data_IF_503922942955
#
_entry.id   IF_503922942955
#
_cell.length_a   1.000
_cell.length_b   1.000
_cell.length_c   1.000
_cell.angle_alpha   90.00
_cell.angle_beta   90.00
_cell.angle_gamma   90.00
#
_symmetry.space_group_name_H-M   'P 1'
#
loop_
_entity.id
_entity.type
_entity.pdbx_description
1 polymer ?
#
# COMPACT_ATOMS: atom_id res chain seq x y z
N UNK A 1 12.08 1.51 -26.57
CA UNK A 1 11.75 0.29 -26.15
C UNK A 1 10.17 -0.45 -26.08
N UNK A 2 9.09 -0.29 -26.13
CA UNK A 2 8.09 -0.87 -25.67
C UNK A 2 8.47 -2.32 -25.42
N UNK A 3 8.69 -2.51 -24.17
CA UNK A 3 9.12 -3.82 -23.77
C UNK A 3 7.64 -4.38 -22.85
N UNK A 4 6.75 -5.42 -23.53
CA UNK A 4 5.39 -5.72 -23.33
C UNK A 4 5.89 -6.67 -21.85
N UNK A 5 4.78 -5.71 -20.86
CA UNK A 5 4.40 -6.32 -19.40
C UNK A 5 3.47 -6.51 -19.87
N UNK A 6 3.18 -7.09 -20.59
CA UNK A 6 1.35 -8.33 -20.67
C UNK A 6 1.90 -9.25 -19.54
N UNK A 7 1.67 -8.97 -18.75
CA UNK A 7 2.05 -10.08 -17.59
C UNK A 7 0.77 -9.65 -16.82
N UNK A 8 -0.70 -10.12 -16.73
CA UNK A 8 -2.24 -10.33 -16.68
C UNK A 8 -1.87 -12.06 -15.79
N UNK A 9 -0.72 -11.31 -14.92
CA UNK A 9 -0.90 -12.76 -13.80
C UNK A 9 -2.18 -11.99 -12.44
N UNK A 10 -3.52 -11.93 -13.15
CA UNK A 10 -4.50 -11.55 -11.62
C UNK A 10 -5.29 -13.83 -12.18
N UNK A 11 -5.21 -13.94 -10.72
CA UNK A 11 -6.30 -15.17 -10.47
C UNK A 11 -7.17 -14.65 -11.22
N UNK A 12 -7.97 -15.17 -12.20
CA UNK A 12 -9.47 -15.17 -12.96
C UNK A 12 -10.18 -15.31 -12.00
N UNK A 13 -11.01 -14.74 -11.72
CA UNK A 13 -12.09 -14.81 -10.97
C UNK A 13 -12.98 -15.77 -11.94
N UNK A 14 -13.76 -16.53 -10.57
CA UNK A 14 -15.02 -17.53 -11.48
C UNK A 14 -15.83 -16.27 -12.22
N UNK A 15 -16.71 -16.96 -12.79
CA UNK A 15 -17.81 -15.90 -13.34
C UNK A 15 -19.05 -16.35 -12.31
N UNK A 16 -19.34 -15.22 -10.86
CA UNK A 16 -19.80 -15.45 -10.17
C UNK A 16 -21.75 -15.03 -10.12
N UNK A 17 -21.75 -14.59 -11.11
CA UNK A 17 -23.18 -13.53 -11.31
C UNK A 17 -24.33 -14.27 -11.59
N UNK A 18 -24.22 -15.51 -11.99
CA UNK A 18 -25.29 -16.17 -11.63
C UNK A 18 -25.12 -17.29 -10.74
N UNK A 19 -24.16 -17.27 -9.23
CA UNK A 19 -25.20 -17.14 -8.07
C UNK A 19 -26.46 -16.52 -7.34
N UNK A 20 -26.52 -16.98 -6.12
CA UNK A 20 -27.63 -16.86 -5.36
C UNK A 20 -26.88 -15.86 -4.87
N UNK A 21 -27.04 -14.23 -4.12
CA UNK A 21 -26.76 -13.77 -3.44
C UNK A 21 -27.63 -13.30 -2.29
N UNK A 22 -26.98 -12.97 -1.02
CA UNK A 22 -27.82 -11.82 -0.25
C UNK A 22 -26.95 -10.56 0.59
N UNK A 23 -27.88 -9.29 0.95
CA UNK A 23 -27.26 -8.90 1.84
C UNK A 23 -26.52 -9.65 2.75
N UNK A 24 -25.58 -8.94 3.52
CA UNK A 24 -25.06 -9.74 5.11
C UNK A 24 -25.69 -9.26 6.11
N UNK A 25 -26.16 -9.81 6.71
CA UNK A 25 -27.53 -9.13 7.49
C UNK A 25 -26.98 -8.93 8.89
N UNK A 26 -25.69 -9.10 9.09
CA UNK A 26 -24.61 -8.90 10.29
C UNK A 26 -23.95 -6.78 10.01
N UNK A 27 -24.67 -6.61 8.72
CA UNK A 27 -24.74 -4.82 8.67
C UNK A 27 -25.83 -4.48 8.61
N UNK A 28 -26.71 -3.25 9.40
CA UNK A 28 -27.43 -1.93 9.66
C UNK A 28 -27.32 -1.46 8.57
N UNK A 29 -27.26 -1.00 7.15
CA UNK A 29 -27.65 0.67 6.37
C UNK A 29 -27.85 1.53 7.85
N UNK A 30 -27.39 2.28 7.77
CA UNK A 30 -27.89 3.63 8.32
C UNK A 30 -27.21 4.98 7.91
N UNK A 31 -28.40 5.83 7.23
CA UNK A 31 -28.28 6.96 6.26
C UNK A 31 -27.20 7.83 7.34
N UNK A 32 -26.63 8.73 6.41
CA UNK A 32 -25.51 9.65 7.12
C UNK A 32 -26.49 10.52 7.89
N UNK A 33 -27.49 11.16 7.64
CA UNK A 33 -28.31 12.04 8.25
C UNK A 33 -28.74 11.62 9.31
N UNK A 34 -28.89 10.21 9.73
CA UNK A 34 -29.60 9.38 10.82
C UNK A 34 -28.41 8.97 11.61
N UNK A 35 -27.49 9.24 11.48
CA UNK A 35 -26.07 9.03 12.29
C UNK A 35 -26.09 9.51 13.50
N UNK A 36 -25.82 9.38 15.16
CA UNK A 36 -25.70 10.65 15.86
C UNK A 36 -24.38 11.48 15.40
N UNK A 37 -24.65 12.49 16.11
CA UNK A 37 -24.20 14.25 15.51
C UNK A 37 -22.88 13.85 15.51
N UNK A 38 -22.24 13.52 16.90
CA UNK A 38 -20.73 12.94 16.94
C UNK A 38 -20.07 12.21 15.68
N UNK A 39 -20.79 11.11 15.58
CA UNK A 39 -20.58 10.65 14.09
C UNK A 39 -20.64 11.43 12.55
N UNK A 40 -21.10 11.71 12.59
CA UNK A 40 -21.66 12.75 11.20
C UNK A 40 -20.37 13.60 11.42
N UNK A 41 -20.14 14.38 12.40
CA UNK A 41 -18.93 15.26 12.87
C UNK A 41 -17.33 14.78 11.97
N UNK A 42 -17.36 13.24 12.52
CA UNK A 42 -16.37 12.35 12.64
C UNK A 42 -16.32 11.91 11.01
N UNK A 43 -17.37 12.25 9.97
CA UNK A 43 -17.65 11.65 8.72
C UNK A 43 -17.68 12.83 7.51
N UNK A 44 -18.01 13.42 8.48
CA UNK A 44 -18.10 14.68 7.42
C UNK A 44 -17.59 15.26 6.05
N UNK A 45 -16.47 15.05 5.77
CA UNK A 45 -15.44 14.80 4.63
C UNK A 45 -16.02 13.99 3.92
N UNK A 46 -16.48 12.65 3.87
CA UNK A 46 -17.40 11.52 3.29
C UNK A 46 -18.37 12.36 2.29
N UNK A 47 -19.01 13.19 2.52
CA UNK A 47 -20.49 13.90 2.01
C UNK A 47 -19.33 14.71 1.15
N UNK A 48 -18.07 15.19 0.63
CA UNK A 48 -17.83 15.61 -0.40
C UNK A 48 -17.83 13.97 -1.54
N UNK A 49 -17.88 13.47 -1.69
CA UNK A 49 -18.33 12.54 -2.76
C UNK A 49 -19.87 12.54 -2.74
N UNK A 50 -20.47 13.29 -3.83
CA UNK A 50 -21.86 12.94 -4.04
C UNK A 50 -22.82 11.40 -4.01
N UNK A 51 -21.81 10.73 -4.60
CA UNK A 51 -22.05 9.35 -4.39
C UNK A 51 -22.50 8.71 -2.98
N UNK A 52 -21.87 9.36 -1.85
CA UNK A 52 -21.73 8.90 -0.79
C UNK A 52 -22.93 9.19 0.07
N UNK A 53 -23.77 7.56 0.65
CA UNK A 53 -24.92 7.52 0.94
C UNK A 53 -25.32 7.22 2.52
N UNK A 54 -24.26 6.23 3.13
CA UNK A 54 -24.26 6.21 4.71
C UNK A 54 -23.49 5.13 4.90
N UNK A 55 -23.61 4.82 6.53
CA UNK A 55 -22.52 3.70 6.69
C UNK A 55 -23.29 2.27 7.00
N UNK A 56 -22.54 1.14 6.92
CA UNK A 56 -22.86 -0.14 7.54
C UNK A 56 -22.65 -0.46 8.86
N UNK A 57 -22.98 -0.44 9.42
CA UNK A 57 -22.77 -0.17 10.90
C UNK A 57 -23.18 -1.74 11.58
N UNK A 58 -22.00 -2.85 11.86
CA UNK A 58 -22.56 -3.87 12.17
C UNK A 58 -23.04 -3.93 13.78
N UNK A 59 -23.31 -5.19 13.92
CA UNK A 59 -23.81 -5.02 15.92
C UNK A 59 -22.40 -4.60 16.58
N UNK A 60 -22.59 -4.14 18.15
CA UNK A 60 -22.04 -3.28 18.75
C UNK A 60 -20.94 -4.74 19.61
N UNK A 61 -21.34 -5.97 19.38
CA UNK A 61 -20.90 -7.39 20.14
C UNK A 61 -19.84 -7.82 19.07
N UNK A 62 -19.36 -7.34 17.67
CA UNK A 62 -18.89 -8.55 16.99
C UNK A 62 -18.18 -7.38 16.90
N UNK A 63 -16.62 -7.57 16.03
CA UNK A 63 -14.92 -7.30 16.04
C UNK A 63 -15.40 -6.67 14.45
N UNK A 64 -16.16 -6.52 13.93
CA UNK A 64 -16.86 -6.16 12.24
C UNK A 64 -16.53 -4.69 12.29
N UNK A 65 -15.85 -3.58 11.71
CA UNK A 65 -16.13 -2.65 11.04
C UNK A 65 -16.74 -2.01 10.56
N UNK A 66 -17.90 -0.80 10.91
CA UNK A 66 -18.31 -0.39 9.96
C UNK A 66 -17.11 0.03 8.90
N UNK A 67 -18.50 0.58 7.67
CA UNK A 67 -18.09 0.60 7.03
C UNK A 67 -18.97 1.80 5.93
N UNK A 68 -18.26 2.68 4.89
CA UNK A 68 -19.08 3.72 4.27
C UNK A 68 -19.67 2.57 3.12
N UNK A 69 -20.96 3.83 2.76
CA UNK A 69 -21.75 3.25 1.50
C UNK A 69 -21.97 4.40 0.17
N UNK A 70 -22.35 3.83 -1.37
CA UNK A 70 -22.68 4.84 -1.74
C UNK A 70 -24.21 4.32 -2.33
N UNK A 71 -24.60 5.08 -3.14
CA UNK A 71 -25.90 5.27 -3.32
C UNK A 71 -26.65 4.25 -4.34
N UNK A 72 -25.19 3.39 -4.77
CA UNK A 72 -25.51 2.39 -6.03
C UNK A 72 -25.33 0.88 -5.42
N UNK A 73 -24.55 1.06 -3.92
CA UNK A 73 -24.26 0.10 -3.39
C UNK A 73 -25.37 -0.48 -2.36
N UNK A 74 -26.02 0.62 -1.62
CA UNK A 74 -27.09 0.35 -1.09
C UNK A 74 -28.85 -0.10 -1.75
N UNK A 75 -29.06 0.55 -2.68
CA UNK A 75 -29.94 0.31 -4.06
C UNK A 75 -29.73 -1.43 -3.80
N UNK A 76 -28.33 -1.76 -4.03
CA UNK A 76 -27.95 -3.10 -4.24
C UNK A 76 -28.38 -4.28 -3.31
N UNK A 77 -28.07 -3.47 -1.99
CA UNK A 77 -27.90 -4.28 -0.70
C UNK A 77 -29.75 -4.36 -0.08
N UNK A 78 -30.41 -3.32 -0.43
CA UNK A 78 -32.00 -3.16 -0.67
C UNK A 78 -32.66 -4.06 -1.30
N UNK A 79 -32.13 -4.79 -2.79
CA UNK A 79 -32.48 -5.24 -3.29
C UNK A 79 -32.40 -7.10 -3.29
N UNK A 80 -31.24 -6.94 -2.29
CA UNK A 80 -30.66 -8.61 -1.88
C UNK A 80 -31.08 -8.53 -0.56
N UNK A 81 -31.88 -7.99 0.00
CA UNK A 81 -32.55 -8.01 0.98
C UNK A 81 -33.19 -9.72 1.98
N UNK A 82 -33.64 -10.08 0.63
CA UNK A 82 -34.07 -11.47 0.28
C UNK A 82 -32.99 -12.47 -0.94
N UNK A 83 -32.76 -13.44 -0.76
CA UNK A 83 -31.77 -14.27 -1.38
C UNK A 83 -32.52 -14.37 -2.89
N UNK A 84 -31.37 -13.77 -3.94
CA UNK A 84 -31.30 -14.10 -5.24
C UNK A 84 -30.72 -13.30 -6.56
N UNK A 85 -30.83 -13.41 -7.29
CA UNK A 85 -29.84 -13.21 -8.35
C UNK A 85 -29.03 -11.72 -8.31
N UNK A 86 -28.11 -11.55 -9.10
CA UNK A 86 -27.73 -10.30 -9.17
C UNK A 86 -28.55 -9.54 -10.14
N UNK A 87 -29.04 -8.16 -9.37
CA UNK A 87 -30.03 -7.47 -10.03
C UNK A 87 -29.59 -6.85 -11.39
N UNK A 88 -30.30 -7.27 -12.52
CA UNK A 88 -30.20 -6.61 -13.86
C UNK A 88 -29.31 -5.30 -14.22
N UNK A 89 -30.39 -4.38 -13.19
CA UNK A 89 -29.46 -3.20 -13.19
C UNK A 89 -28.10 -3.15 -13.04
N UNK A 90 -27.17 -3.77 -11.86
CA UNK A 90 -26.18 -4.00 -11.47
C UNK A 90 -25.05 -4.16 -12.90
N UNK A 91 -25.81 -5.56 -13.89
CA UNK A 91 -24.72 -5.67 -14.83
C UNK A 91 -24.93 -4.69 -15.76
N UNK A 92 -25.82 -4.07 -16.17
CA UNK A 92 -26.21 -2.37 -17.22
C UNK A 92 -25.22 -2.06 -16.24
N UNK A 93 -25.04 -1.00 -15.24
CA UNK A 93 -24.15 -0.10 -14.97
C UNK A 93 -23.05 -0.40 -14.86
N UNK A 94 -22.59 -1.86 -14.16
CA UNK A 94 -20.90 -2.33 -13.81
C UNK A 94 -20.25 -3.13 -15.30
N UNK A 95 -21.01 -3.40 -16.14
CA UNK A 95 -20.39 -3.67 -17.47
C UNK A 95 -19.52 -5.09 -17.33
N UNK A 96 -18.64 -5.30 -17.59
CA UNK A 96 -17.15 -6.10 -17.64
C UNK A 96 -16.43 -6.05 -16.77
N UNK A 97 -16.73 -4.80 -15.47
CA UNK A 97 -16.29 -4.67 -14.06
C UNK A 97 -17.42 -5.86 -13.32
N UNK A 98 -18.62 -5.89 -13.48
CA UNK A 98 -19.65 -6.52 -12.36
C UNK A 98 -19.48 -7.76 -11.85
N UNK A 99 -18.44 -8.13 -12.17
CA UNK A 99 -18.08 -9.82 -11.41
C UNK A 99 -16.88 -9.76 -10.67
N UNK A 100 -15.83 -8.46 -10.75
CA UNK A 100 -14.95 -7.84 -10.18
C UNK A 100 -15.30 -7.56 -8.87
N UNK A 101 -16.80 -6.27 -9.04
CA UNK A 101 -17.19 -5.34 -7.86
C UNK A 101 -17.86 -6.05 -6.92
N UNK A 102 -18.53 -7.27 -7.52
CA UNK A 102 -19.08 -8.09 -6.55
C UNK A 102 -18.42 -9.43 -5.80
N UNK A 103 -17.41 -9.71 -6.46
CA UNK A 103 -16.21 -10.38 -5.53
C UNK A 103 -15.72 -9.71 -4.71
N UNK A 104 -15.31 -8.36 -4.96
CA UNK A 104 -14.89 -7.48 -4.18
C UNK A 104 -16.02 -7.08 -2.69
N UNK A 105 -17.24 -7.01 -3.01
CA UNK A 105 -18.23 -7.10 -2.05
C UNK A 105 -18.77 -8.37 -0.99
N UNK A 106 -18.35 -9.46 -2.17
CA UNK A 106 -18.26 -10.86 -1.00
C UNK A 106 -17.38 -11.04 0.19
N UNK A 107 -16.02 -10.65 -0.74
CA UNK A 107 -14.94 -10.98 -0.04
C UNK A 107 -14.91 -9.74 1.25
N UNK A 108 -15.53 -8.60 1.28
CA UNK A 108 -15.43 -7.71 2.57
C UNK A 108 -16.92 -7.74 3.23
N UNK A 109 -17.42 -8.80 2.72
CA UNK A 109 -18.46 -9.85 3.93
C UNK A 109 -19.66 -8.33 3.57
N UNK A 110 -19.69 -7.70 3.14
CA UNK A 110 -20.65 -6.42 2.71
C UNK A 110 -22.40 -7.49 2.02
N UNK A 111 -22.04 -8.34 0.72
CA UNK A 111 -22.55 -9.33 0.06
C UNK A 111 -22.11 -10.77 0.83
N UNK A 112 -23.22 -11.97 0.32
CA UNK A 112 -22.78 -13.26 1.00
C UNK A 112 -23.44 -13.96 -0.28
N UNK A 113 -22.37 -15.24 -0.71
CA UNK A 113 -22.90 -15.94 -2.03
C UNK A 113 -23.23 -17.07 -1.32
N UNK A 114 -24.78 -17.67 -2.05
CA UNK A 114 -24.63 -19.29 -1.75
C UNK A 114 -24.09 -20.00 -2.37
N UNK A 115 -23.37 -21.34 -1.45
CA UNK A 115 -22.45 -22.29 -1.45
C UNK A 115 -23.24 -23.70 -0.75
N UNK A 116 -23.70 -24.64 -1.00
CA UNK A 116 -24.10 -25.90 -0.36
C UNK A 116 -25.21 -25.29 0.46
N UNK A 117 -26.07 -24.69 0.10
CA UNK A 117 -27.07 -23.83 0.73
C UNK A 117 -27.37 -23.49 1.33
N UNK A 118 -25.78 -22.92 1.87
CA UNK A 118 -25.51 -21.83 3.13
C UNK A 118 -24.85 -20.45 1.91
N UNK A 119 -25.22 -19.49 3.20
CA UNK A 119 -24.71 -18.37 2.35
C UNK A 119 -22.95 -18.10 3.07
N UNK A 120 -22.07 -17.83 2.37
CA UNK A 120 -20.93 -17.85 3.09
C UNK A 120 -20.36 -16.26 2.38
N UNK A 121 -19.09 -15.62 3.05
CA UNK A 121 -18.66 -14.34 2.95
C UNK A 121 -17.32 -14.34 3.07
N UNK A 122 -16.56 -13.77 2.75
CA UNK A 122 -15.28 -13.21 3.28
C UNK A 122 -14.15 -14.50 2.96
N UNK A 123 -13.41 -14.73 3.83
CA UNK A 123 -12.20 -15.21 3.58
C UNK A 123 -12.75 -17.32 3.27
N UNK A 124 -14.13 -17.35 3.54
CA UNK A 124 -14.97 -18.62 3.62
C UNK A 124 -15.52 -18.75 1.79
N UNK A 125 -16.02 -17.85 1.05
CA UNK A 125 -15.94 -17.35 -0.05
C UNK A 125 -14.80 -17.45 -1.16
N UNK A 126 -13.43 -18.50 -0.54
CA UNK A 126 -12.46 -17.76 -1.40
C UNK A 126 -12.66 -19.11 -2.54
N UNK A 127 -12.43 -20.26 -2.54
CA UNK A 127 -13.17 -21.19 -3.34
C UNK A 127 -13.75 -20.92 -3.90
N UNK A 128 -14.80 -20.28 -4.10
CA UNK A 128 -15.90 -19.95 -5.08
C UNK A 128 -15.63 -19.07 -6.02
N UNK A 129 -14.84 -18.00 -5.64
CA UNK A 129 -14.54 -16.72 -6.39
C UNK A 129 -13.59 -17.11 -7.21
N UNK A 130 -12.44 -18.27 -7.35
CA UNK A 130 -11.04 -18.36 -7.34
C UNK A 130 -11.06 -19.69 -8.14
N UNK A 131 -10.94 -19.62 -9.23
CA UNK A 131 -10.33 -21.00 -10.00
C UNK A 131 -9.70 -22.12 -9.80
N UNK A 132 -8.13 -21.40 -9.46
CA UNK A 132 -7.24 -22.15 -8.83
C UNK A 132 -6.37 -21.45 -7.97
N UNK A 133 -5.36 -21.72 -6.54
CA UNK A 133 -4.53 -20.87 -6.04
C UNK A 133 -3.52 -20.52 -7.46
N UNK A 134 -2.22 -19.41 -7.30
CA UNK A 134 -2.13 -18.50 -8.25
C UNK A 134 -0.66 -19.50 -7.96
N UNK A 135 -0.11 -20.26 -9.51
CA UNK A 135 1.61 -20.53 -9.41
C UNK A 135 2.13 -19.36 -8.78
N UNK A 136 2.94 -19.22 -7.44
CA UNK A 136 3.34 -18.43 -7.20
C UNK A 136 4.98 -18.20 -8.78
N UNK A 137 5.26 -16.83 -9.34
CA UNK A 137 6.58 -16.71 -9.67
C UNK A 137 7.65 -17.26 -8.90
N UNK A 138 9.07 -17.40 -9.71
CA UNK A 138 10.47 -17.96 -9.05
C UNK A 138 10.44 -17.13 -8.04
N UNK A 139 10.74 -17.43 -6.54
CA UNK A 139 10.88 -16.72 -5.76
C UNK A 139 12.24 -15.97 -5.59
N UNK A 140 11.95 -14.08 -6.02
CA UNK A 140 13.45 -13.51 -5.75
C UNK A 140 13.71 -13.52 -4.26
N UNK A 141 14.63 -12.63 -3.58
CA UNK A 141 15.16 -12.68 -2.35
C UNK A 141 14.38 -11.82 -1.64
N UNK A 142 13.44 -10.78 -2.67
CA UNK A 142 12.40 -9.39 -2.00
C UNK A 142 11.36 -9.97 -1.58
N UNK A 143 11.02 -11.29 -2.88
CA UNK A 143 9.86 -12.01 -1.99
C UNK A 143 9.69 -13.06 -0.95
N UNK A 144 11.00 -13.51 -0.75
CA UNK A 144 11.02 -14.07 0.34
C UNK A 144 11.36 -12.98 1.56
N UNK A 145 11.43 -12.03 1.48
CA UNK A 145 11.69 -11.18 2.85
C UNK A 145 10.21 -10.53 3.05
N UNK A 146 9.37 -10.47 1.83
CA UNK A 146 7.82 -9.93 1.83
C UNK A 146 7.16 -11.20 2.48
N UNK A 147 7.09 -12.33 1.91
CA UNK A 147 6.72 -13.68 2.79
C UNK A 147 7.12 -14.03 4.32
N UNK A 148 8.17 -13.52 4.47
CA UNK A 148 9.03 -13.68 5.89
C UNK A 148 7.77 -12.32 6.83
N UNK A 149 7.78 -11.12 6.42
CA UNK A 149 7.50 -10.26 6.90
C UNK A 149 5.83 -10.50 6.92
N UNK A 150 4.97 -11.11 6.28
CA UNK A 150 3.67 -11.54 6.24
C UNK A 150 3.67 -12.92 6.92
N UNK A 151 3.96 -13.78 7.29
CA UNK A 151 4.20 -14.56 8.19
C UNK A 151 4.82 -14.28 9.53
N UNK A 152 5.98 -13.18 9.71
CA UNK A 152 5.74 -12.99 10.93
C UNK A 152 4.22 -11.97 11.60
N UNK A 153 4.04 -11.10 10.91
CA UNK A 153 2.64 -10.18 10.70
C UNK A 153 1.74 -11.24 11.84
N UNK A 154 1.25 -12.67 10.56
CA UNK A 154 0.11 -13.42 11.29
C UNK A 154 0.42 -14.19 12.63
N UNK A 155 2.01 -14.64 12.87
CA UNK A 155 2.35 -14.98 14.22
C UNK A 155 2.24 -14.42 15.05
N UNK A 156 2.07 -12.80 14.84
CA UNK A 156 1.97 -11.97 16.23
C UNK A 156 0.60 -12.24 16.90
N UNK A 157 -0.02 -12.74 15.75
CA UNK A 157 -1.97 -12.75 16.23
C UNK A 157 -2.31 -11.35 17.13
N UNK A 158 -1.95 -10.24 16.01
CA UNK A 158 -2.58 -8.90 16.75
C UNK A 158 -4.15 -8.62 15.92
N UNK A 159 -4.81 -8.21 16.72
CA UNK A 159 -6.79 -8.05 16.43
C UNK A 159 -6.43 -6.63 15.81
N UNK A 160 -5.65 -5.58 16.40
CA UNK A 160 -5.71 -4.31 15.60
C UNK A 160 -4.73 -3.94 14.64
N UNK A 161 -5.90 -4.09 13.46
CA UNK A 161 -5.06 -3.43 11.81
C UNK A 161 -3.89 -2.41 12.76
N UNK A 162 -4.30 -1.42 13.02
CA UNK A 162 -3.25 -0.29 13.26
C UNK A 162 -1.98 -0.44 13.77
N UNK A 163 -2.13 -1.37 14.92
CA UNK A 163 -0.76 -2.14 15.39
C UNK A 163 0.11 -2.94 14.39
N UNK A 164 -0.53 -4.33 13.88
CA UNK A 164 -0.15 -4.70 12.42
C UNK A 164 0.25 -4.03 11.74
N UNK A 165 -0.43 -2.92 10.92
CA UNK A 165 0.35 -2.54 10.15
C UNK A 165 1.37 -1.87 10.60
N UNK A 166 1.14 -1.25 11.73
CA UNK A 166 2.93 -0.70 11.70
C UNK A 166 3.97 -1.89 12.57
N UNK A 167 3.53 -3.04 12.91
CA UNK A 167 4.46 -4.18 12.47
C UNK A 167 4.95 -4.47 11.51
N UNK A 168 4.16 -4.69 10.55
CA UNK A 168 4.38 -5.02 9.05
C UNK A 168 5.47 -3.99 8.30
N UNK A 169 4.66 -2.36 8.50
CA UNK A 169 5.91 -1.74 8.29
C UNK A 169 7.29 -1.62 8.79
N UNK A 170 7.30 -1.33 9.83
CA UNK A 170 8.72 -1.60 10.54
C UNK A 170 9.54 -2.80 10.47
N UNK A 171 8.73 -4.68 9.59
CA UNK A 171 9.74 -5.08 9.42
C UNK A 171 10.78 -5.40 9.00
N UNK A 172 11.79 -6.00 9.37
CA UNK A 172 13.69 -5.94 9.06
C UNK A 172 14.24 -4.88 9.56
N UNK A 173 13.80 -4.32 10.46
CA UNK A 173 14.42 -2.70 10.90
C UNK A 173 15.60 -3.63 11.91
N UNK A 174 16.62 -3.23 11.91
CA UNK A 174 17.69 -3.53 12.80
C UNK A 174 17.33 -3.01 13.69
N UNK A 175 17.57 -3.73 14.83
CA UNK A 175 17.71 -3.13 16.62
C UNK A 175 18.88 -2.43 16.74
N UNK A 176 18.08 -1.05 17.54
CA UNK A 176 19.44 0.12 17.99
C UNK A 176 20.25 -0.41 19.56
N UNK A 177 21.47 -1.37 18.81
CA UNK A 177 21.62 -1.83 19.73
C UNK A 177 22.69 -0.89 20.45
N UNK A 178 23.66 -1.22 21.59
CA UNK A 178 24.50 -0.28 22.91
C UNK A 178 25.74 0.20 21.04
N UNK A 179 25.74 -0.75 20.38
CA UNK A 179 27.08 -0.38 18.80
C UNK A 179 26.36 0.47 18.33
N UNK A 180 25.13 0.60 17.74
CA UNK A 180 24.55 1.70 17.18
C UNK A 180 24.05 2.92 17.89
N UNK A 181 23.81 3.05 19.40
CA UNK A 181 23.80 4.16 20.11
C UNK A 181 25.04 5.05 20.14
N UNK A 182 26.18 3.96 20.11
CA UNK A 182 27.14 4.65 20.52
C UNK A 182 27.75 5.91 19.02
N UNK A 183 27.72 4.99 17.84
CA UNK A 183 27.65 5.45 16.76
C UNK A 183 26.62 6.59 15.96
N UNK A 184 25.62 6.49 16.26
CA UNK A 184 24.41 7.25 15.79
C UNK A 184 23.62 7.91 16.95
N UNK A 185 24.65 8.12 18.08
CA UNK A 185 23.88 9.14 19.30
C UNK A 185 23.24 10.11 19.46
N UNK A 186 22.67 10.90 17.91
CA UNK A 186 21.45 11.59 17.79
C UNK A 186 21.81 12.30 16.33
N UNK A 187 21.80 13.10 15.77
CA UNK A 187 21.03 13.70 14.61
C UNK A 187 22.35 14.40 14.19
N UNK A 188 23.28 14.91 14.98
CA UNK A 188 24.21 15.30 14.35
C UNK A 188 25.77 13.99 13.83
N UNK A 189 25.52 12.90 14.83
CA UNK A 189 26.24 11.54 14.86
C UNK A 189 26.01 11.31 13.83
N UNK A 190 24.19 11.55 12.94
CA UNK A 190 23.48 11.00 11.70
C UNK A 190 24.60 11.56 10.78
N UNK A 191 24.64 13.15 11.20
CA UNK A 191 25.06 13.87 9.99
C UNK A 191 26.15 13.52 9.56
N UNK A 192 27.48 13.60 10.32
CA UNK A 192 28.57 13.04 10.84
C UNK A 192 28.79 11.68 9.68
N UNK A 193 28.36 10.68 9.83
CA UNK A 193 28.09 9.20 9.34
C UNK A 193 27.83 9.01 7.75
N UNK A 194 27.13 10.09 7.72
CA UNK A 194 26.59 9.96 6.35
C UNK A 194 27.71 11.31 5.47
N UNK A 195 28.23 12.00 5.77
CA UNK A 195 29.07 12.82 5.56
C UNK A 195 28.51 14.10 5.14
N UNK A 196 27.49 14.84 5.84
CA UNK A 196 26.59 16.03 5.05
C UNK A 196 26.78 17.11 6.25
N UNK A 197 27.66 17.00 7.38
CA UNK A 197 27.69 17.69 8.52
C UNK A 197 28.28 18.94 8.12
N UNK A 198 28.79 19.93 8.59
CA UNK A 198 29.30 21.19 8.09
C UNK A 198 30.58 21.21 7.02
N UNK A 199 31.45 20.14 7.86
CA UNK A 199 32.75 19.46 6.96
C UNK A 199 32.63 18.24 6.55
N UNK A 200 31.77 17.87 6.13
CA UNK A 200 31.31 16.45 5.48
C UNK A 200 31.65 16.99 3.70
N UNK A 201 31.96 15.57 3.68
CA UNK A 201 32.85 15.68 2.03
C UNK A 201 31.52 16.06 0.71
N UNK A 202 30.17 15.51 0.73
CA UNK A 202 29.06 15.54 0.36
C UNK A 202 28.32 17.06 0.59
N UNK A 203 28.84 17.74 1.62
CA UNK A 203 28.19 18.83 1.44
C UNK A 203 28.56 20.08 0.34
N UNK A 204 29.26 20.06 -0.35
CA UNK A 204 29.71 20.89 -1.57
C UNK A 204 28.94 20.32 -2.64
N UNK A 205 28.76 19.10 -2.90
CA UNK A 205 27.61 18.59 -4.02
C UNK A 205 26.32 18.75 -3.99
N UNK A 206 25.96 18.74 -2.50
CA UNK A 206 24.49 18.26 -2.54
C UNK A 206 24.17 19.93 -2.08
N UNK A 207 24.92 21.37 -1.76
CA UNK A 207 24.97 22.93 -1.53
C UNK A 207 24.78 23.15 -2.68
N UNK A 208 25.69 22.64 -3.85
CA UNK A 208 25.62 23.15 -5.62
C UNK A 208 24.09 23.37 -6.23
N UNK A 209 23.04 21.82 -5.72
CA UNK A 209 21.80 21.27 -6.50
C UNK A 209 20.33 21.33 -5.37
N UNK A 210 21.05 20.69 -4.21
CA UNK A 210 20.20 20.32 -3.39
C UNK A 210 19.88 21.46 -1.99
N UNK A 211 18.42 21.55 -1.91
CA UNK A 211 18.46 22.77 -0.58
C UNK A 211 18.28 21.33 0.68
N UNK A 212 18.79 21.60 1.56
CA UNK A 212 17.78 20.73 2.88
C UNK A 212 16.92 21.44 3.33
N UNK A 213 15.84 20.93 3.36
CA UNK A 213 14.87 21.76 3.95
C UNK A 213 14.57 21.50 5.39
N UNK A 214 14.36 22.21 6.31
CA UNK A 214 14.39 22.79 7.21
C UNK A 214 13.55 22.11 8.08
N UNK A 215 14.13 21.09 9.47
CA UNK A 215 13.34 20.20 10.39
C UNK A 215 11.56 20.89 10.60
N UNK A 216 10.34 20.28 10.26
CA UNK A 216 8.94 20.50 11.02
C UNK A 216 8.76 19.55 11.91
N UNK A 217 7.85 19.96 12.53
CA UNK A 217 6.97 18.46 13.62
C UNK A 217 6.61 17.46 12.76
N UNK A 218 6.07 17.59 11.47
CA UNK A 218 5.48 16.93 10.22
C UNK A 218 6.29 16.00 10.01
N UNK A 219 7.90 16.65 9.88
CA UNK A 219 8.99 16.13 8.93
C UNK A 219 10.58 15.13 10.16
N UNK A 220 9.91 15.11 11.21
CA UNK A 220 10.61 14.71 12.43
C UNK A 220 11.19 13.36 11.36
N UNK A 221 12.40 12.71 12.33
CA UNK A 221 13.37 11.35 11.88
C UNK A 221 13.70 11.54 10.08
N UNK A 222 14.01 12.55 9.52
CA UNK A 222 14.03 12.73 8.41
C UNK A 222 14.98 13.80 8.32
N UNK A 223 16.29 13.85 7.26
CA UNK A 223 17.28 14.52 6.35
C UNK A 223 16.92 14.55 5.28
N UNK A 224 16.10 15.55 4.41
CA UNK A 224 15.15 16.23 3.47
C UNK A 224 16.10 16.73 2.91
N UNK A 225 15.69 16.90 1.42
CA UNK A 225 16.27 18.09 0.24
C UNK A 225 15.47 17.95 -1.18
N UNK A 226 15.42 18.92 -0.88
CA UNK A 226 14.67 19.50 -2.55
C UNK A 226 15.94 19.85 -3.92
N UNK A 227 15.53 19.93 -5.18
CA UNK A 227 16.42 20.91 -6.06
C UNK A 227 16.37 22.44 -5.71
N UNK A 228 17.18 22.87 -6.38
CA UNK A 228 17.54 24.49 -6.04
C UNK A 228 16.57 25.35 -6.98
N UNK A 229 16.82 24.79 -7.54
CA UNK A 229 15.49 25.05 -9.46
C UNK A 229 14.71 23.90 -9.30
N UNK A 230 13.09 25.03 -9.41
CA UNK A 230 12.06 24.55 -9.10
C UNK A 230 11.67 24.00 -10.30
N UNK A 231 11.64 22.82 -10.71
CA UNK A 231 10.95 22.44 -11.79
C UNK A 231 9.34 23.15 -12.03
N UNK A 232 8.74 23.43 -13.13
CA UNK A 232 7.37 23.77 -13.22
C UNK A 232 6.67 22.86 -12.21
N UNK A 233 6.01 23.76 -11.73
CA UNK A 233 4.33 22.51 -11.22
C UNK A 233 3.51 22.34 -12.29
N UNK A 234 3.96 20.96 -12.89
CA UNK A 234 2.34 20.11 -13.48
C UNK A 234 1.61 20.00 -12.75
N UNK A 235 0.29 20.14 -12.61
CA UNK A 235 -0.90 20.07 -11.56
C UNK A 235 -0.50 18.68 -10.89
N UNK A 236 -1.90 19.15 -9.53
CA UNK A 236 -1.89 18.29 -8.54
C UNK A 236 -1.83 16.86 -8.65
N UNK A 237 -1.89 16.35 -9.49
CA UNK A 237 -2.50 15.18 -9.69
C UNK A 237 -0.96 13.89 -10.18
N UNK A 238 0.19 14.35 -9.85
CA UNK A 238 1.19 13.48 -10.48
C UNK A 238 1.23 12.41 -9.70
N UNK A 239 0.93 10.89 -9.61
CA UNK A 239 1.62 9.70 -9.17
C UNK A 239 3.23 9.91 -8.46
N UNK A 240 3.63 9.41 -7.32
CA UNK A 240 5.29 10.10 -6.99
C UNK A 240 5.33 8.39 -6.79
N UNK A 241 6.50 8.12 -7.92
CA UNK A 241 7.25 7.17 -7.92
C UNK A 241 8.26 7.65 -6.56
N UNK A 242 8.52 6.22 -6.35
CA UNK A 242 9.86 6.10 -5.42
C UNK A 242 10.93 4.95 -5.49
N UNK A 243 12.17 5.28 -5.37
CA UNK A 243 13.08 4.38 -5.54
C UNK A 243 13.51 4.58 -4.07
N UNK A 244 13.32 3.42 -3.72
CA UNK A 244 14.26 3.09 -2.06
C UNK A 244 15.62 2.09 -2.25
N UNK A 245 16.53 3.00 -1.25
CA UNK A 245 18.00 1.89 -1.92
C UNK A 245 18.09 1.42 -0.13
N UNK A 246 18.46 0.52 -0.09
CA UNK A 246 18.73 -0.07 1.18
C UNK A 246 19.45 -1.08 1.50
N UNK A 247 20.81 -0.56 1.71
CA UNK A 247 22.25 -0.88 2.23
C UNK A 247 22.04 -1.64 3.59
N UNK A 248 22.58 -2.48 4.14
CA UNK A 248 22.18 -2.55 5.33
C UNK A 248 23.24 -1.39 6.04
N UNK A 249 23.33 -1.33 7.03
CA UNK A 249 23.54 -0.27 7.92
C UNK A 249 25.12 -0.03 8.11
N UNK A 250 25.76 -0.74 8.16
CA UNK A 250 27.23 -0.75 7.92
C UNK A 250 27.86 -0.05 7.41
N UNK A 251 27.56 -0.13 5.53
CA UNK A 251 27.50 0.18 4.38
C UNK A 251 26.94 1.35 3.84
N UNK A 252 25.92 2.25 4.80
CA UNK A 252 24.93 3.17 4.65
C UNK A 252 25.79 4.67 4.25
N UNK A 253 26.82 4.87 4.85
CA UNK A 253 28.11 5.70 4.25
C UNK A 253 28.27 5.91 2.87
N UNK A 254 28.63 4.59 2.69
CA UNK A 254 29.34 4.60 0.88
C UNK A 254 28.26 4.66 0.07
N UNK A 255 27.15 3.86 0.48
CA UNK A 255 25.58 3.66 -0.56
C UNK A 255 25.12 5.01 -0.19
N UNK A 256 25.36 5.91 0.12
CA UNK A 256 24.70 7.25 0.70
C UNK A 256 25.80 8.35 -0.63
N UNK A 257 26.98 8.14 -0.71
CA UNK A 257 27.81 8.60 -1.24
C UNK A 257 27.63 8.66 -2.84
N UNK A 258 27.63 7.23 -3.17
CA UNK A 258 26.99 6.72 -4.51
C UNK A 258 25.90 7.20 -5.01
N UNK A 259 24.52 7.41 -3.88
CA UNK A 259 23.68 7.74 -4.28
C UNK A 259 23.59 9.29 -4.63
N UNK A 260 24.03 9.88 -3.87
CA UNK A 260 24.53 11.76 -3.76
C UNK A 260 24.82 11.84 -5.03
N UNK A 261 26.32 11.13 -5.79
CA UNK A 261 27.23 11.21 -6.51
C UNK A 261 25.98 10.88 -7.64
N UNK A 262 25.06 10.09 -7.96
CA UNK A 262 24.29 9.69 -8.94
C UNK A 262 23.12 10.57 -9.31
N UNK A 263 22.68 11.93 -8.17
CA UNK A 263 21.45 12.67 -8.11
C UNK A 263 21.72 13.77 -8.66
N UNK A 264 23.19 13.83 -8.59
CA UNK A 264 23.53 15.41 -9.46
C UNK A 264 22.30 15.43 -10.64
N UNK A 265 23.14 14.82 -11.79
CA UNK A 265 22.39 14.97 -12.89
C UNK A 265 20.85 14.33 -13.23
N UNK A 266 20.06 14.12 -12.40
CA UNK A 266 19.41 13.62 -11.91
C UNK A 266 17.76 14.56 -12.16
N UNK A 267 17.09 13.45 -12.55
CA UNK A 267 15.19 14.24 -12.50
C UNK A 267 14.79 14.05 -10.85
N UNK A 268 15.44 13.68 -9.92
CA UNK A 268 14.86 13.41 -8.89
C UNK A 268 14.07 15.02 -8.36
N UNK A 269 12.90 14.77 -7.93
CA UNK A 269 12.37 16.40 -7.36
C UNK A 269 12.16 16.82 -5.62
N UNK A 270 12.87 15.09 -4.92
CA UNK A 270 13.23 15.28 -3.77
C UNK A 270 13.59 14.00 -3.58
N UNK A 271 14.13 13.76 -2.11
CA UNK A 271 14.75 12.86 -1.52
C UNK A 271 15.14 12.60 0.04
N UNK A 272 15.27 11.42 0.82
CA UNK A 272 15.79 11.94 2.07
C UNK A 272 16.63 10.55 2.57
N UNK A 273 16.66 10.90 4.04
CA UNK A 273 17.78 9.93 4.62
C UNK A 273 17.30 10.02 6.35
N UNK A 274 17.74 8.93 6.48
CA UNK A 274 17.19 8.82 7.81
C UNK A 274 18.16 9.87 8.80
N UNK A 275 17.76 10.45 9.90
CA UNK A 275 18.10 11.71 10.67
C UNK A 275 19.22 11.34 11.97
N UNK A 276 18.70 9.62 12.52
CA UNK A 276 19.06 9.22 13.85
C UNK A 276 19.45 7.89 13.18
N UNK A 277 19.92 7.46 14.10
CA UNK A 277 20.39 5.72 14.78
C UNK A 277 18.70 5.23 14.81
N UNK A 278 17.41 5.38 14.92
CA UNK A 278 16.34 4.99 14.61
C UNK A 278 16.17 5.01 13.12
N UNK A 279 16.08 6.08 11.98
CA UNK A 279 16.32 6.18 10.62
C UNK A 279 17.03 5.56 9.94
N UNK A 280 18.50 5.92 10.33
CA UNK A 280 19.08 4.68 9.87
C UNK A 280 18.73 3.12 9.90
N UNK A 281 18.64 2.69 10.76
CA UNK A 281 18.45 1.31 10.95
C UNK A 281 17.38 0.48 10.05
N UNK A 282 16.33 1.83 9.32
CA UNK A 282 15.07 0.95 8.63
C UNK A 282 15.61 0.55 7.65
N UNK A 283 14.89 -0.38 7.14
CA UNK A 283 14.90 -0.85 5.62
C UNK A 283 14.42 0.37 4.89
N UNK A 284 13.84 1.32 4.70
CA UNK A 284 13.26 2.57 4.26
C UNK A 284 14.47 3.42 4.06
N UNK A 285 15.82 3.42 4.09
CA UNK A 285 16.44 4.34 4.89
C UNK A 285 17.23 5.78 3.87
N UNK A 286 16.83 5.50 2.59
CA UNK A 286 16.80 6.16 1.79
C UNK A 286 16.21 6.09 0.62
N UNK A 287 14.91 7.10 0.02
CA UNK A 287 14.48 7.73 -0.57
C UNK A 287 13.92 8.00 -1.32
N UNK A 288 14.27 8.27 -2.36
CA UNK A 288 14.50 9.09 -4.23
C UNK A 288 12.79 9.32 -4.74
N UNK A 289 12.87 10.52 -5.08
CA UNK A 289 11.12 10.83 -5.43
C UNK A 289 11.47 11.43 -6.77
N UNK A 290 10.25 10.70 -8.03
CA UNK A 290 10.60 11.04 -8.81
C UNK A 290 8.88 11.04 -9.66
N UNK A 291 8.77 11.78 -10.99
CA UNK A 291 7.52 12.24 -11.51
C UNK A 291 7.52 11.26 -12.38
N UNK A 292 8.48 10.34 -13.22
CA UNK A 292 8.25 9.15 -14.13
C UNK A 292 8.69 8.27 -13.54
N UNK A 293 8.58 6.60 -14.19
CA UNK A 293 8.94 5.94 -13.89
C UNK A 293 10.51 5.66 -14.84
N UNK A 294 10.22 6.04 -15.90
CA UNK A 294 12.04 6.31 -16.78
C UNK A 294 12.98 7.15 -16.33
N UNK A 295 12.66 8.32 -15.22
CA UNK A 295 13.77 8.77 -14.48
C UNK A 295 14.02 8.06 -13.53
N UNK A 296 13.53 7.52 -12.79
CA UNK A 296 13.64 6.50 -11.69
C UNK A 296 14.08 5.38 -12.15
N UNK A 297 13.78 4.83 -13.31
CA UNK A 297 14.65 3.82 -13.62
C UNK A 297 16.16 3.69 -14.38
N UNK A 298 16.39 5.20 -15.04
CA UNK A 298 17.69 5.80 -15.24
C UNK A 298 18.68 5.96 -13.82
N UNK A 299 18.24 6.69 -12.80
CA UNK A 299 18.88 6.32 -11.19
C UNK A 299 19.56 5.49 -11.36
N UNK A 300 17.89 4.53 -11.10
CA UNK A 300 18.27 2.79 -10.19
C UNK A 300 19.40 2.44 -11.13
N UNK A 301 19.84 2.64 -12.60
CA UNK A 301 20.56 2.01 -12.60
C UNK A 301 22.08 2.28 -12.82
N UNK A 302 22.31 3.75 -12.53
CA UNK A 302 23.63 4.61 -12.09
C UNK A 302 23.93 3.96 -10.89
N UNK A 303 23.03 4.29 -9.68
CA UNK A 303 23.25 3.85 -8.39
C UNK A 303 23.75 2.09 -8.25
N UNK A 304 22.94 1.01 -9.78
CA UNK A 304 23.32 -0.60 -9.43
C UNK A 304 25.04 -0.85 -10.13
N UNK A 305 25.09 0.39 -10.84
CA UNK A 305 26.85 0.32 -11.68
C UNK A 305 27.66 0.90 -10.46
N UNK A 306 27.37 1.86 -9.83
CA UNK A 306 28.32 2.66 -8.49
C UNK A 306 28.19 1.15 -7.58
N UNK A 307 27.03 0.28 -6.90
CA UNK A 307 27.37 -0.46 -5.59
C UNK A 307 27.01 -1.97 -5.84
N UNK A 308 28.19 -2.46 -7.19
CA UNK A 308 28.57 -3.44 -7.17
C UNK A 308 28.70 -4.48 -5.94
N UNK A 309 27.79 -6.02 -5.72
CA UNK A 309 27.78 -6.79 -4.34
C UNK A 309 26.98 -5.80 -3.07
N UNK A 310 26.85 -4.43 -3.24
CA UNK A 310 26.51 -3.70 -1.82
C UNK A 310 25.36 -5.21 -1.25
N UNK A 311 25.92 -5.08 0.25
CA UNK A 311 25.08 -5.87 1.38
C UNK A 311 23.68 -5.11 1.40
N UNK A 312 22.68 -5.73 1.11
CA UNK A 312 21.46 -5.53 1.05
C UNK A 312 20.52 -5.74 2.25
N UNK A 313 19.65 -4.79 2.97
CA UNK A 313 18.70 -5.23 3.95
C UNK A 313 17.46 -5.65 3.05
N UNK A 314 16.80 -4.83 1.96
CA UNK A 314 15.90 -5.36 1.77
C UNK A 314 14.50 -4.30 2.51
N UNK A 315 13.46 -4.27 1.16
CA UNK A 315 12.62 -3.41 1.56
C UNK A 315 11.18 -4.16 1.07
N UNK A 316 11.00 -4.90 2.13
CA UNK A 316 8.95 -5.61 2.67
C UNK A 316 7.98 -4.59 1.49
N UNK A 317 7.40 -5.20 1.01
CA UNK A 317 6.41 -4.59 0.50
C UNK A 317 6.90 -3.96 -0.94
N UNK A 318 7.45 -4.19 -1.54
CA UNK A 318 7.99 -3.10 -2.62
C UNK A 318 8.44 -4.02 -3.83
N UNK A 319 7.87 -3.23 -4.98
CA UNK A 319 9.03 -4.18 -6.43
C UNK A 319 10.07 -4.01 -6.28
N UNK A 320 10.60 -5.11 -6.47
CA UNK A 320 12.26 -5.48 -6.87
C UNK A 320 12.77 -4.69 -8.04
N UNK A 321 13.66 -3.63 -8.22
CA UNK A 321 13.88 -2.62 -9.21
C UNK A 321 14.53 -4.09 -10.26
N UNK A 322 15.92 -4.97 -9.81
CA UNK A 322 16.92 -5.88 -10.08
C UNK A 322 16.56 -6.97 -9.06
N UNK A 323 17.32 -8.13 -9.65
CA UNK A 323 17.24 -9.13 -8.52
C UNK A 323 17.88 -9.22 -7.36
N UNK A 324 18.24 -8.29 -7.01
CA UNK A 324 19.27 -7.64 -5.41
C UNK A 324 17.72 -7.25 -4.58
N UNK A 325 18.17 -7.12 -3.35
CA UNK A 325 17.53 -6.30 -2.00
C UNK A 325 18.12 -5.08 -2.52
N UNK A 326 18.54 -4.45 -2.77
CA UNK A 326 19.26 -3.20 -2.56
C UNK A 326 18.65 -1.83 -3.33
N UNK A 327 17.90 -2.22 -4.36
CA UNK A 327 16.90 -1.29 -4.99
C UNK A 327 15.67 -1.63 -5.18
N UNK A 328 14.30 -1.03 -4.86
CA UNK A 328 12.98 -1.55 -5.14
C UNK A 328 12.35 -0.20 -5.22
N UNK A 329 11.49 -0.46 -5.42
CA UNK A 329 10.39 0.48 -5.76
C UNK A 329 8.93 0.36 -5.33
N UNK A 330 8.35 1.65 -5.43
CA UNK A 330 6.29 1.81 -4.90
C UNK A 330 5.93 3.03 -5.86
N UNK A 331 4.82 2.92 -6.10
CA UNK A 331 4.14 4.48 -6.65
C UNK A 331 2.96 5.00 -5.23
N UNK A 332 3.06 5.94 -4.95
CA UNK A 332 1.51 6.31 -4.25
C UNK A 332 0.54 6.37 -4.79
N UNK A 333 -0.18 6.03 -3.99
CA UNK A 333 -2.00 5.65 -4.65
C UNK A 333 -2.54 7.17 -4.92
N UNK A 334 -3.12 7.53 -5.94
CA UNK A 334 -3.76 8.60 -6.41
C UNK A 334 -4.20 8.57 -4.89
N UNK A 335 -4.99 10.48 -5.23
CA UNK A 335 -5.61 10.71 -4.54
C UNK A 335 -6.89 10.40 -4.27
N UNK A 336 -7.61 9.32 -3.57
CA UNK A 336 -8.58 9.19 -3.70
C UNK A 336 -9.97 10.40 -2.77
N UNK A 337 -10.66 10.80 -4.36
CA UNK A 337 -11.34 11.51 -3.97
C UNK A 337 -12.69 11.08 -2.52
N UNK A 338 -12.62 12.19 -1.65
CA UNK A 338 -13.35 11.53 -0.43
C UNK A 338 -12.55 10.99 1.06
N UNK A 339 -11.66 10.53 0.85
CA UNK A 339 -10.65 10.29 1.99
C UNK A 339 -10.73 11.26 3.38
N UNK A 340 -11.05 11.06 4.14
CA UNK A 340 -11.21 12.03 5.58
C UNK A 340 -9.83 12.89 5.58
N UNK A 341 -9.87 14.15 5.48
CA UNK A 341 -8.97 14.81 5.53
C UNK A 341 -7.60 14.84 6.81
N UNK A 342 -7.61 14.29 8.23
CA UNK A 342 -6.71 13.51 8.96
C UNK A 342 -6.28 11.86 8.13
N UNK A 343 -6.47 11.26 7.27
CA UNK A 343 -5.74 10.29 6.34
C UNK A 343 -5.02 11.10 5.37
N UNK A 344 -4.11 11.42 6.28
CA UNK A 344 -2.51 12.08 5.26
C UNK A 344 -2.25 11.36 3.86
N UNK A 345 -1.70 11.72 3.14
CA UNK A 345 -0.96 11.10 1.81
C UNK A 345 -0.48 9.78 2.30
N UNK A 346 -1.33 8.78 2.60
CA UNK A 346 -0.58 7.48 2.22
C UNK A 346 0.75 7.20 1.81
N UNK A 347 2.00 6.31 1.60
CA UNK A 347 3.14 6.03 1.50
C UNK A 347 2.53 4.99 0.62
N UNK A 348 3.29 4.13 -0.47
CA UNK A 348 2.98 3.06 -0.80
C UNK A 348 3.15 1.76 0.11
N UNK A 349 3.73 1.36 0.97
CA UNK A 349 4.22 0.84 1.78
C UNK A 349 3.38 0.80 3.16
N UNK A 350 2.88 2.24 3.14
CA UNK A 350 1.92 2.10 4.27
C UNK A 350 0.49 2.15 3.90
N UNK A 351 0.19 2.59 2.87
CA UNK A 351 -1.44 1.84 2.06
C UNK A 351 -1.36 0.20 1.88
N UNK A 352 -0.41 -0.23 1.60
CA UNK A 352 0.05 -1.87 1.40
C UNK A 352 -0.87 -2.48 2.72
N UNK A 353 0.74 -2.32 3.37
CA UNK A 353 0.32 -2.42 4.98
C UNK A 353 -0.94 -2.09 6.14
N UNK A 354 -1.71 -1.12 5.76
CA UNK A 354 -3.09 -0.99 5.82
C UNK A 354 -4.20 -2.06 5.51
N UNK A 355 -3.55 -2.52 4.24
CA UNK A 355 -4.80 -3.00 3.41
C UNK A 355 -4.61 -4.88 3.99
N UNK A 356 -3.11 -4.72 3.97
CA UNK A 356 -2.96 -6.41 4.10
C UNK A 356 -3.43 -6.44 6.08
N UNK A 357 -3.37 -5.59 6.43
CA UNK A 357 -3.84 -5.82 8.08
C UNK A 357 -5.01 -5.69 8.48
N UNK A 358 -5.39 -5.36 7.73
CA UNK A 358 -7.35 -5.18 7.67
C UNK A 358 -7.54 -6.70 7.20
N UNK A 359 -7.64 -7.26 5.66
CA UNK A 359 -7.69 -8.30 5.53
C UNK A 359 -6.92 -9.75 6.78
N UNK A 360 -5.98 -9.38 6.90
CA UNK A 360 -6.11 -10.52 7.78
C UNK A 360 -6.21 -10.52 8.67
N UNK A 361 -6.55 -9.90 9.77
CA UNK A 361 -7.57 -9.74 10.62
C UNK A 361 -9.12 -10.16 10.33
N UNK A 362 -9.75 -9.35 9.19
CA UNK A 362 -10.81 -9.86 8.88
C UNK A 362 -10.83 -11.95 8.51
N UNK A 363 -9.97 -12.14 8.22
CA UNK A 363 -9.95 -13.71 7.58
C UNK A 363 -9.28 -14.76 9.17
N UNK A 364 -8.25 -13.78 9.81
CA UNK A 364 -8.17 -14.61 10.98
C UNK A 364 -9.55 -14.85 11.99
N UNK A 365 -10.36 -13.89 12.07
CA UNK A 365 -11.91 -14.03 12.39
C UNK A 365 -13.35 -14.84 11.81
N UNK A 366 -12.62 -15.57 10.49
CA UNK A 366 -13.52 -16.00 9.95
C UNK A 366 -13.90 -17.58 10.55
N UNK A 367 -14.63 -18.29 10.89
CA UNK A 367 -14.50 -19.80 10.97
C UNK A 367 -14.32 -20.13 10.20
N UNK A 368 -14.52 -20.32 8.82
CA UNK A 368 -14.11 -21.17 8.32
C UNK A 368 -13.02 -21.02 7.00
N UNK A 369 -12.05 -20.26 7.50
CA UNK A 369 -11.04 -20.03 6.29
C UNK A 369 -10.28 -21.60 5.93
N UNK A 370 -10.53 -21.38 4.74
CA UNK A 370 -9.48 -22.57 4.26
C UNK A 370 -8.13 -21.94 4.29
N UNK A 371 -7.90 -20.95 3.72
CA UNK A 371 -6.33 -20.15 3.84
C UNK A 371 -6.03 -19.70 5.15
N UNK A 372 -4.47 -19.24 5.15
CA UNK A 372 -3.94 -19.17 5.81
C UNK A 372 -4.34 -17.50 5.90
N UNK A 373 -4.22 -16.91 6.58
CA UNK A 373 -4.69 -15.39 7.03
C UNK A 373 -3.81 -14.45 5.85
N UNK A 374 -2.55 -15.01 6.33
CA UNK A 374 -1.55 -13.57 4.64
C UNK A 374 -2.38 -13.95 3.79
N UNK A 375 -2.29 -15.44 3.25
CA UNK A 375 -2.65 -15.59 1.98
C UNK A 375 -4.29 -15.12 1.07
N UNK A 376 -5.23 -15.13 2.13
CA UNK A 376 -6.42 -14.51 2.03
C UNK A 376 -5.92 -12.99 1.34
N UNK A 377 -5.28 -11.97 2.56
CA UNK A 377 -4.46 -10.68 2.47
C UNK A 377 -4.09 -10.22 0.97
N UNK A 378 -3.27 -11.42 0.63
CA UNK A 378 -2.82 -11.07 -0.82
C UNK A 378 -3.66 -11.11 -1.85
N UNK A 379 -4.40 -12.12 -1.59
CA UNK A 379 -5.85 -12.30 -3.13
C UNK A 379 -6.61 -11.23 -3.12
N UNK A 380 -7.09 -10.52 -1.84
CA UNK A 380 -7.74 -9.32 -1.54
C UNK A 380 -6.84 -8.04 -2.10
N UNK A 381 -5.65 -7.88 -1.83
CA UNK A 381 -5.04 -7.41 -2.63
C UNK A 381 -4.71 -7.03 -3.89
N UNK A 382 -5.02 -8.01 -4.62
CA UNK A 382 -4.85 -8.40 -6.50
C UNK A 382 -6.49 -7.55 -6.25
N UNK A 383 -7.47 -7.95 -5.93
CA UNK A 383 -8.66 -6.78 -6.30
C UNK A 383 -8.71 -5.67 -6.33
N UNK A 384 -7.39 -5.04 -5.52
CA UNK A 384 -6.55 -3.50 -5.54
C UNK A 384 -6.03 -3.02 -6.54
N UNK A 385 -5.86 -3.99 -7.52
CA UNK A 385 -5.06 -3.93 -8.48
C UNK A 385 -4.02 -3.77 -8.47
N UNK A 386 -2.91 -4.84 -7.26
CA UNK A 386 -1.68 -4.83 -7.36
C UNK A 386 -1.49 -6.65 -7.64
N UNK A 387 -0.09 -6.63 -8.36
CA UNK A 387 0.36 -7.84 -8.36
C UNK A 387 1.01 -8.10 -7.34
N UNK A 388 0.76 -8.86 -6.62
CA UNK A 388 1.20 -9.03 -5.26
C UNK A 388 2.27 -10.60 -5.41
N UNK A 389 3.11 -10.98 -6.69
CA UNK A 389 4.16 -11.00 -6.94
C UNK A 389 4.87 -10.70 -6.96
N UNK A 390 4.86 -9.74 -8.00
CA UNK A 390 6.02 -8.40 -8.13
C UNK A 390 5.96 -7.42 -7.13
N UNK A 391 4.86 -6.67 -6.55
CA UNK A 391 4.36 -6.04 -5.48
C UNK A 391 4.77 -4.28 -6.70
N UNK A 392 4.32 -4.68 -8.17
CA UNK A 392 3.56 -3.43 -9.14
C UNK A 392 2.14 -3.00 -9.38
N UNK A 393 1.96 -1.87 -9.16
CA UNK A 393 0.25 -1.42 -9.71
C UNK A 393 -0.16 -2.07 -10.88
N UNK A 394 -1.37 -2.87 -11.49
CA UNK A 394 -1.53 -3.27 -12.20
C UNK A 394 -2.21 -1.95 -12.91
N UNK A 395 -2.51 -2.53 -14.55
CA UNK A 395 -3.20 -1.12 -15.65
C UNK A 395 -4.37 -0.59 -14.63
N UNK A 396 -5.32 -1.09 -13.45
CA UNK A 396 -6.44 -0.81 -13.40
C UNK A 396 -6.13 0.02 -11.81
N UNK A 397 -4.91 -0.03 -11.33
CA UNK A 397 -4.81 0.61 -10.09
C UNK A 397 -5.04 2.02 -10.16
N UNK A 398 -5.83 2.79 -9.10
CA UNK A 398 -6.07 3.89 -9.29
C UNK A 398 -7.13 4.23 -9.72
N UNK A 399 -7.94 3.56 -10.68
CA UNK A 399 -9.07 3.71 -11.22
C UNK A 399 -10.15 3.23 -10.47
N UNK A 400 -10.80 4.21 -9.74
CA UNK A 400 -12.48 4.34 -9.51
C UNK A 400 -13.12 3.81 -10.44
N UNK A 401 -13.91 2.67 -10.06
CA UNK A 401 -15.09 2.24 -11.27
C UNK A 401 -16.02 3.43 -11.32
N UNK A 402 -15.55 4.00 -12.63
CA UNK A 402 -16.34 4.88 -13.09
C UNK A 402 -17.42 4.78 -13.43
N UNK A 403 -18.99 5.16 -12.64
CA UNK A 403 -19.92 4.96 -13.38
C UNK A 403 -20.14 6.06 -14.21
N UNK A 404 -19.73 6.23 -15.33
CA UNK A 404 -20.28 6.89 -16.38
C UNK A 404 -21.72 6.68 -16.60
N UNK A 405 -22.40 7.88 -16.10
CA UNK A 405 -23.72 8.24 -16.59
C UNK A 405 -24.02 8.75 -17.54
N UNK A 406 -25.06 7.81 -18.77
CA UNK A 406 -25.24 8.14 -20.18
C UNK A 406 -26.68 8.71 -19.97
#
# INVERSE_FOLDING_TARGET
MDGGRNSTSVVPLRDILAANFCANREYTLVLFDRLPSDQQELLRDLTKDPEFYGVLLPPSNTQRKPKSTCQSTALLLYSLMEPGPIPAYVQATLGASANQAIAELVLDEVLMIEHEGAFVCGSAAYDLLYSEPHSHQTPTALSDLTRSALEYGQMLGLEDPTMLSARLYAYNRVPLSPRWKRLLPDRDGAAKWLGIDRKGELRPLLDDRWELIAPSAEMEGWFQWSPRSKPPRNGDTETGYKLYVSPTPEVTQQAFKAVVDCLANSEAYHFKAGDDGYGLLRPDKIVLYFRSFAALEKVAHSIAECLPGCPAQGVPFTAAFNGSRLLSWGVDPPRQSGVLAWQERESWRLWITNRIAVAMIAASQSQNGRLAPWRFALERLRLDAIDTDTWTPLAAFGHAPAMEAN
#
